data_IF_515113239358
#
_entry.id   IF_515113239358
#
_cell.length_a   1.000
_cell.length_b   1.000
_cell.length_c   1.000
_cell.angle_alpha   90.00
_cell.angle_beta   90.00
_cell.angle_gamma   90.00
#
_symmetry.space_group_name_H-M   'P 1'
#
loop_
_entity.id
_entity.type
_entity.pdbx_description
1 polymer ?
#
# COMPACT_ATOMS: atom_id res chain seq x y z
N UNK A 1 -16.00 -31.82 13.68
CA UNK A 1 -15.16 -31.00 13.16
C UNK A 1 -15.20 -29.74 14.14
N UNK A 2 -14.14 -28.94 14.80
CA UNK A 2 -13.73 -27.83 15.03
C UNK A 2 -13.35 -26.61 13.50
N UNK A 3 -14.18 -26.01 13.52
CA UNK A 3 -14.70 -24.34 12.71
C UNK A 3 -12.97 -23.96 13.27
N UNK A 4 -12.38 -23.87 12.76
CA UNK A 4 -10.94 -22.79 13.07
C UNK A 4 -11.37 -21.42 12.96
N UNK A 5 -12.05 -20.68 13.84
CA UNK A 5 -12.93 -19.57 14.33
C UNK A 5 -11.31 -18.35 13.78
N UNK A 6 -11.46 -18.16 12.33
CA UNK A 6 -10.91 -17.27 12.30
C UNK A 6 -10.79 -16.13 13.68
N UNK A 7 -10.19 -16.02 14.94
CA UNK A 7 -10.05 -15.09 15.56
C UNK A 7 -9.69 -13.72 14.40
N UNK A 8 -10.01 -12.46 14.32
CA UNK A 8 -9.66 -11.56 13.92
C UNK A 8 -9.45 -10.96 15.21
N UNK A 9 -8.69 -10.11 15.39
CA UNK A 9 -8.55 -8.91 16.53
C UNK A 9 -8.62 -7.77 15.40
N UNK A 10 -10.08 -6.85 15.55
CA UNK A 10 -10.58 -5.82 14.95
C UNK A 10 -9.57 -4.87 15.23
N UNK A 11 -9.30 -4.68 16.62
CA UNK A 11 -8.03 -3.57 16.81
C UNK A 11 -6.44 -3.78 15.96
N UNK A 12 -5.62 -5.52 16.00
CA UNK A 12 -5.01 -5.17 15.12
C UNK A 12 -4.81 -5.52 13.57
N UNK A 13 -6.02 -5.58 13.20
CA UNK A 13 -6.81 -5.22 11.76
C UNK A 13 -6.92 -3.65 11.00
N UNK A 14 -7.26 -2.63 12.32
CA UNK A 14 -7.29 -1.47 12.32
C UNK A 14 -5.80 -0.65 12.37
N UNK A 15 -5.10 -1.21 13.02
CA UNK A 15 -3.95 -1.33 12.89
C UNK A 15 -2.80 -1.36 11.61
N UNK A 16 -3.05 -1.88 11.62
CA UNK A 16 -2.46 -2.81 10.02
C UNK A 16 -2.84 -1.97 9.22
N UNK A 17 -4.21 -1.65 8.89
CA UNK A 17 -4.70 -0.52 7.72
C UNK A 17 -4.16 0.79 7.89
N UNK A 18 -4.05 1.51 9.12
CA UNK A 18 -3.98 3.00 9.47
C UNK A 18 -1.87 2.97 8.92
N UNK A 19 -1.46 1.71 9.26
CA UNK A 19 0.35 1.54 9.45
C UNK A 19 0.63 1.05 7.83
N UNK A 20 -0.31 0.55 6.53
CA UNK A 20 -0.14 0.30 5.56
C UNK A 20 -0.62 1.66 4.75
N UNK A 21 -1.12 2.45 4.99
CA UNK A 21 -1.84 3.90 4.26
C UNK A 21 -0.64 5.03 4.88
N UNK A 22 -0.22 4.67 5.84
CA UNK A 22 0.57 5.61 6.44
C UNK A 22 1.79 5.94 5.78
N UNK A 23 2.16 3.92 5.68
CA UNK A 23 3.81 4.23 4.72
C UNK A 23 3.34 4.26 3.63
N UNK A 24 2.10 3.88 2.37
CA UNK A 24 1.79 4.50 1.37
C UNK A 24 2.21 5.93 0.99
N UNK A 25 1.81 6.61 2.28
CA UNK A 25 1.45 7.98 2.16
C UNK A 25 3.47 9.00 2.04
N UNK A 26 3.92 7.96 2.68
CA UNK A 26 5.61 8.05 3.34
C UNK A 26 6.07 7.74 1.86
N UNK A 27 5.99 6.43 1.05
CA UNK A 27 6.53 6.37 0.16
C UNK A 27 5.84 7.20 -1.19
N UNK A 28 5.00 7.82 -1.26
CA UNK A 28 4.64 8.54 -2.32
C UNK A 28 5.22 10.34 -2.26
N UNK A 29 5.46 10.74 -1.08
CA UNK A 29 5.84 12.10 -0.37
C UNK A 29 7.67 11.52 -1.07
N UNK A 30 8.09 10.16 -0.61
CA UNK A 30 9.65 9.69 -0.82
C UNK A 30 10.22 9.73 -2.50
N UNK A 31 9.22 8.98 -3.17
CA UNK A 31 9.23 9.33 -4.80
C UNK A 31 9.05 10.57 -5.45
N UNK A 32 7.89 11.93 -4.86
CA UNK A 32 8.07 12.94 -5.14
C UNK A 32 9.73 13.89 -5.33
N UNK A 33 10.15 13.28 -4.05
CA UNK A 33 11.36 13.95 -3.13
C UNK A 33 12.56 13.35 -4.39
N UNK A 34 12.37 12.20 -5.12
CA UNK A 34 13.16 11.45 -5.52
C UNK A 34 13.22 12.20 -7.44
N UNK A 35 12.17 12.22 -7.48
CA UNK A 35 11.79 13.01 -8.94
C UNK A 35 11.85 13.96 -8.80
N UNK A 36 11.94 15.52 -8.13
CA UNK A 36 12.86 16.65 -7.64
C UNK A 36 13.98 16.84 -7.98
N UNK A 37 15.10 15.90 -7.48
CA UNK A 37 15.88 15.89 -7.27
C UNK A 37 16.73 15.22 -8.63
N UNK A 38 15.93 13.99 -9.16
CA UNK A 38 16.31 13.13 -10.73
C UNK A 38 16.34 14.81 -11.37
N UNK A 39 15.24 15.33 -11.25
CA UNK A 39 15.01 16.57 -12.67
C UNK A 39 16.02 17.40 -12.35
N UNK A 40 16.67 17.92 -11.25
CA UNK A 40 17.75 19.02 -10.78
C UNK A 40 19.04 18.52 -10.99
N UNK A 41 18.90 17.07 -10.97
CA UNK A 41 20.38 16.49 -11.94
C UNK A 41 20.51 15.77 -13.17
N UNK A 42 19.31 15.83 -13.77
CA UNK A 42 19.16 15.74 -15.24
C UNK A 42 19.66 17.48 -15.89
N UNK A 43 19.23 18.80 -15.37
CA UNK A 43 19.25 19.99 -15.50
C UNK A 43 20.46 20.16 -15.35
N UNK A 44 21.55 19.36 -14.43
CA UNK A 44 23.15 20.32 -13.93
C UNK A 44 23.78 18.78 -14.50
N UNK A 45 23.08 18.07 -15.47
CA UNK A 45 24.00 16.74 -16.73
C UNK A 45 24.35 17.47 -17.84
N UNK A 46 25.48 17.10 -18.07
CA UNK A 46 26.53 17.88 -19.37
C UNK A 46 26.38 16.39 -19.98
N UNK A 47 26.28 16.38 -21.48
CA UNK A 47 26.63 15.22 -22.61
C UNK A 47 25.09 14.56 -22.59
N UNK A 48 25.10 14.93 -23.66
CA UNK A 48 24.09 13.69 -24.49
C UNK A 48 23.83 12.18 -24.14
N UNK A 49 24.77 11.55 -24.33
CA UNK A 49 24.72 10.25 -23.29
C UNK A 49 24.42 10.20 -22.04
N UNK A 50 25.64 10.79 -21.42
CA UNK A 50 25.19 10.42 -20.09
C UNK A 50 23.87 11.35 -19.68
N UNK A 51 22.80 11.44 -19.78
CA UNK A 51 21.34 12.41 -19.86
C UNK A 51 20.82 11.15 -20.13
N UNK A 52 20.92 10.65 -21.49
CA UNK A 52 20.59 9.37 -21.75
C UNK A 52 20.16 8.08 -21.22
N UNK A 53 21.54 7.84 -20.12
CA UNK A 53 21.56 6.83 -19.81
C UNK A 53 20.48 6.67 -18.39
N UNK A 54 20.82 8.35 -18.24
CA UNK A 54 20.11 8.51 -16.64
C UNK A 54 19.00 8.98 -16.70
N UNK A 55 17.67 9.18 -17.95
CA UNK A 55 16.83 9.52 -18.26
C UNK A 55 16.27 7.64 -18.01
N UNK A 56 16.90 6.86 -19.10
CA UNK A 56 16.29 5.39 -18.82
C UNK A 56 16.44 4.91 -17.64
N UNK A 57 17.14 4.79 -16.66
CA UNK A 57 17.54 4.42 -15.16
C UNK A 57 16.30 5.30 -14.68
N UNK A 58 16.68 6.88 -14.20
CA UNK A 58 15.17 7.23 -13.50
C UNK A 58 14.38 6.93 -14.04
N UNK A 59 13.78 6.60 -15.39
CA UNK A 59 12.21 5.86 -16.08
C UNK A 59 11.98 4.32 -15.13
N UNK A 60 12.63 3.77 -15.31
CA UNK A 60 12.47 1.97 -14.50
C UNK A 60 12.51 2.17 -12.99
N UNK A 61 13.28 3.04 -12.07
CA UNK A 61 12.71 3.81 -11.31
C UNK A 61 11.53 4.36 -10.53
N UNK A 62 10.92 5.03 -11.53
CA UNK A 62 9.65 5.22 -11.52
C UNK A 62 8.50 4.79 -11.70
N UNK A 63 8.89 4.00 -12.43
CA UNK A 63 7.93 2.69 -12.85
C UNK A 63 7.90 1.48 -11.34
N UNK A 64 8.86 0.89 -11.17
CA UNK A 64 9.13 0.14 -9.80
C UNK A 64 8.55 0.83 -8.86
N UNK A 65 8.37 2.12 -8.57
CA UNK A 65 8.31 2.47 -7.12
C UNK A 65 6.58 2.77 -7.49
N UNK A 66 6.15 3.05 -8.91
CA UNK A 66 4.50 3.44 -8.98
C UNK A 66 3.73 1.94 -9.08
N UNK A 67 4.09 0.83 -9.65
CA UNK A 67 4.04 -0.07 -9.29
C UNK A 67 3.82 -0.58 -7.60
N UNK A 68 4.93 -0.76 -6.71
CA UNK A 68 4.84 -0.70 -5.96
C UNK A 68 4.18 0.19 -4.90
N UNK A 69 3.62 1.29 -5.12
CA UNK A 69 2.56 2.10 -4.56
C UNK A 69 1.17 1.26 -5.07
N UNK A 70 0.62 1.14 -6.23
CA UNK A 70 -0.06 0.65 -6.16
C UNK A 70 -0.64 -0.67 -5.97
N UNK A 71 0.45 -1.78 -5.79
CA UNK A 71 0.38 -2.54 -4.79
C UNK A 71 0.22 -2.70 -3.16
N UNK A 72 0.63 -1.55 -2.58
CA UNK A 72 0.38 -1.38 -1.44
C UNK A 72 -1.59 -0.72 -1.44
N UNK A 73 -1.48 0.09 -2.52
CA UNK A 73 -2.87 0.12 -2.71
C UNK A 73 -3.98 -0.65 -2.34
N UNK A 74 -3.42 -1.92 -3.32
CA UNK A 74 -4.46 -3.06 -3.53
C UNK A 74 -4.39 -4.04 -2.11
N UNK A 75 -3.17 -3.66 -1.12
CA UNK A 75 -3.09 -4.55 -0.03
C UNK A 75 -3.73 -4.09 0.74
N UNK A 76 -4.27 -2.35 0.89
CA UNK A 76 -5.17 -1.58 2.15
C UNK A 76 -6.62 -2.38 1.55
N UNK A 77 -6.79 -2.29 0.57
CA UNK A 77 -7.90 -2.44 0.09
C UNK A 77 -8.60 -3.97 0.35
N UNK A 78 -7.93 -4.89 -0.02
CA UNK A 78 -7.54 -6.68 0.21
C UNK A 78 -7.76 -6.72 2.36
N UNK A 79 -7.20 -5.34 2.75
CA UNK A 79 -7.42 -5.27 4.70
C UNK A 79 -8.99 -5.06 5.03
N UNK A 80 -8.88 -3.98 3.81
CA UNK A 80 -10.17 -3.48 3.98
C UNK A 80 -11.75 -4.08 3.84
N UNK A 81 -11.81 -4.85 2.98
CA UNK A 81 -12.49 -6.17 2.55
C UNK A 81 -12.48 -7.00 3.58
N UNK A 82 -11.36 -7.64 3.95
CA UNK A 82 -11.07 -8.53 5.20
C UNK A 82 -11.93 -7.99 6.31
N UNK A 83 -11.66 -7.23 6.74
CA UNK A 83 -12.79 -6.14 8.01
C UNK A 83 -14.02 -6.59 7.89
N UNK A 84 -14.44 -5.79 6.36
CA UNK A 84 -15.77 -5.95 6.76
C UNK A 84 -16.56 -7.47 6.45
N UNK A 85 -16.03 -8.09 5.83
CA UNK A 85 -16.27 -9.37 5.89
C UNK A 85 -16.04 -10.46 7.26
N UNK A 86 -15.27 -10.10 7.93
CA UNK A 86 -14.86 -10.44 9.80
C UNK A 86 -16.17 -9.50 10.35
N UNK A 87 -16.42 -8.19 10.06
CA UNK A 87 -17.47 -7.65 11.00
C UNK A 87 -19.26 -8.03 11.06
N UNK A 88 -19.24 -8.43 9.57
CA UNK A 88 -20.58 -9.07 8.75
C UNK A 88 -20.83 -11.06 9.59
N UNK A 89 -19.23 -11.57 9.85
CA UNK A 89 -19.40 -12.56 10.10
C UNK A 89 -19.75 -12.61 11.36
N UNK A 90 -18.99 -11.64 12.65
CA UNK A 90 -19.56 -11.54 14.08
C UNK A 90 -20.82 -10.92 13.92
N UNK A 91 -21.50 -9.86 13.62
CA UNK A 91 -22.62 -9.89 13.78
C UNK A 91 -23.82 -10.76 13.13
N UNK A 92 -23.77 -11.98 12.57
CA UNK A 92 -24.68 -12.75 11.85
C UNK A 92 -24.40 -13.83 13.24
N UNK A 93 -22.89 -13.96 13.96
CA UNK A 93 -23.04 -14.99 15.05
C UNK A 93 -23.50 -14.16 16.26
N UNK A 94 -23.63 -13.25 16.58
CA UNK A 94 -24.30 -12.39 17.07
C UNK A 94 -25.57 -11.98 17.25
N UNK A 95 -26.43 -12.08 16.00
CA UNK A 95 -28.18 -12.63 15.97
C UNK A 95 -28.10 -13.70 15.81
N UNK A 96 -27.72 -14.78 15.96
CA UNK A 96 -28.08 -16.34 15.69
C UNK A 96 -27.98 -16.61 17.56
N UNK A 97 -27.26 -16.29 18.16
CA UNK A 97 -27.43 -16.43 19.65
C UNK A 97 -28.75 -15.51 19.95
N UNK A 98 -28.69 -14.32 19.77
CA UNK A 98 -30.03 -13.57 20.31
C UNK A 98 -31.52 -13.98 20.44
N UNK A 99 -31.35 -15.19 19.00
CA UNK A 99 -32.68 -15.73 18.90
C UNK A 99 -33.22 -16.90 19.36
N UNK A 100 -32.76 -17.63 20.25
CA UNK A 100 -32.31 -18.85 21.01
C UNK A 100 -32.65 -18.54 22.48
#
# INVERSE_FOLDING_TARGET
MPTEEIKYDPGAMDRLFDELKNNGSKIQGEIDALQTAANNFLNNLEGEKAQTAFTAAHKNVNEELGDTLTTLDRLAAEVENAKHLALEADGKVGDGFAAF
#
